data_IF_157867899003
#
_entry.id   IF_157867899003
#
_cell.length_a   1.000
_cell.length_b   1.000
_cell.length_c   1.000
_cell.angle_alpha   90.00
_cell.angle_beta   90.00
_cell.angle_gamma   90.00
#
_symmetry.space_group_name_H-M   'P 1'
#
loop_
_entity.id
_entity.type
_entity.pdbx_description
1 polymer ?
#
# COMPACT_ATOMS: atom_id res chain seq x y z
N UNK A 1 0.79 24.34 -6.71
CA UNK A 1 1.37 23.95 -8.05
C UNK A 1 1.48 22.17 -7.54
N UNK A 2 2.55 21.71 -6.64
CA UNK A 2 3.04 20.11 -6.26
C UNK A 2 1.43 19.64 -5.79
N UNK A 3 0.60 20.06 -5.07
CA UNK A 3 -0.89 19.70 -4.75
C UNK A 3 -1.62 18.69 -6.03
N UNK A 4 -1.26 19.84 -7.32
CA UNK A 4 -1.98 19.66 -8.19
C UNK A 4 -1.38 18.18 -9.41
N UNK A 5 -0.06 18.39 -8.75
CA UNK A 5 0.69 17.51 -9.81
C UNK A 5 0.86 16.46 -9.07
N UNK A 6 0.44 16.05 -7.37
CA UNK A 6 0.32 14.92 -6.83
C UNK A 6 -0.96 14.04 -7.18
N UNK A 7 -2.67 14.94 -7.30
CA UNK A 7 -3.26 14.33 -7.32
C UNK A 7 -3.43 13.98 -8.43
N UNK A 8 -2.97 14.63 -9.79
CA UNK A 8 -3.28 14.68 -11.26
C UNK A 8 -2.21 12.86 -11.33
N UNK A 9 -1.48 12.46 -10.38
CA UNK A 9 -0.15 11.11 -10.56
C UNK A 9 -1.22 10.33 -9.81
N UNK A 10 -2.16 10.12 -8.66
CA UNK A 10 -2.87 9.58 -7.85
C UNK A 10 -4.01 9.27 -8.66
N UNK A 11 -4.38 10.04 -9.08
CA UNK A 11 -5.71 10.30 -10.46
C UNK A 11 -5.13 8.92 -11.56
N UNK A 12 -3.91 9.24 -11.67
CA UNK A 12 -3.68 8.18 -12.90
C UNK A 12 -3.20 6.94 -12.55
N UNK A 13 -2.47 6.62 -11.29
CA UNK A 13 -2.37 5.31 -10.47
C UNK A 13 -3.43 4.71 -10.16
N UNK A 14 -4.94 5.80 -10.12
CA UNK A 14 -6.37 4.74 -10.02
C UNK A 14 -6.36 4.40 -10.91
N UNK A 15 -6.46 5.22 -12.37
CA UNK A 15 -7.02 4.75 -13.40
C UNK A 15 -6.37 3.49 -14.05
N UNK A 16 -4.85 3.54 -14.14
CA UNK A 16 -3.69 2.29 -14.87
C UNK A 16 -4.23 1.23 -13.90
N UNK A 17 -4.69 1.45 -12.26
CA UNK A 17 -4.72 0.29 -11.63
C UNK A 17 -6.03 -0.40 -12.21
N UNK A 18 -7.29 0.34 -12.05
CA UNK A 18 -8.57 -0.42 -12.44
C UNK A 18 -8.40 -1.12 -13.87
N UNK A 19 -7.29 -0.38 -15.02
CA UNK A 19 -6.98 -1.08 -16.02
C UNK A 19 -6.44 -2.21 -16.01
N UNK A 20 -5.68 -2.46 -15.24
CA UNK A 20 -4.54 -3.25 -14.67
C UNK A 20 -5.72 -4.41 -14.12
N UNK A 21 -6.42 -4.52 -12.82
CA UNK A 21 -7.57 -5.26 -12.92
C UNK A 21 -8.52 -5.62 -13.71
N UNK A 22 -9.17 -5.11 -14.71
CA UNK A 22 -9.83 -5.80 -15.83
C UNK A 22 -8.82 -6.98 -16.53
N UNK A 23 -7.60 -6.83 -16.70
CA UNK A 23 -6.96 -7.77 -17.26
C UNK A 23 -6.56 -9.22 -16.62
N UNK A 24 -6.60 -8.95 -14.76
CA UNK A 24 -6.23 -10.35 -14.09
C UNK A 24 -7.85 -10.87 -13.54
N UNK A 25 -8.75 -10.30 -14.06
CA UNK A 25 -10.12 -11.06 -13.74
C UNK A 25 -10.25 -12.45 -13.58
N UNK A 26 -9.83 -13.04 -14.21
CA UNK A 26 -9.70 -14.41 -15.04
C UNK A 26 -8.64 -15.35 -14.03
N UNK A 27 -7.70 -14.87 -13.28
CA UNK A 27 -6.57 -14.94 -12.51
C UNK A 27 -6.38 -15.42 -10.94
N UNK A 28 -5.77 -15.77 -10.54
CA UNK A 28 -5.91 -15.72 -9.03
C UNK A 28 -5.49 -14.65 -8.81
N UNK A 29 -4.57 -13.51 -9.19
CA UNK A 29 -4.33 -12.07 -8.73
C UNK A 29 -5.63 -11.67 -8.47
N UNK A 30 -6.55 -11.54 -8.82
CA UNK A 30 -7.78 -10.97 -8.52
C UNK A 30 -8.07 -10.63 -7.26
N UNK A 31 -7.79 -10.93 -6.26
CA UNK A 31 -8.10 -11.17 -5.16
C UNK A 31 -6.59 -9.64 -4.60
N UNK A 32 -5.38 -9.72 -4.88
CA UNK A 32 -4.46 -9.13 -4.88
C UNK A 32 -5.10 -7.89 -5.96
N UNK A 33 -5.38 -7.97 -7.09
CA UNK A 33 -6.03 -6.84 -7.63
C UNK A 33 -7.07 -6.01 -7.02
N UNK A 34 -8.05 -6.62 -6.04
CA UNK A 34 -9.06 -5.92 -5.45
C UNK A 34 -8.27 -4.97 -4.20
N UNK A 35 -7.87 -5.83 -3.73
CA UNK A 35 -6.60 -4.73 -2.58
C UNK A 35 -6.05 -3.54 -2.99
N UNK A 36 -5.28 -3.81 -4.38
CA UNK A 36 -4.63 -2.79 -4.79
C UNK A 36 -5.72 -1.34 -5.21
N UNK A 37 -7.11 -1.77 -5.71
CA UNK A 37 -7.92 -1.05 -6.04
C UNK A 37 -8.50 -0.13 -4.66
N UNK A 38 -8.20 -1.24 -3.32
CA UNK A 38 -8.54 -0.34 -2.56
C UNK A 38 -7.78 0.28 -1.73
N UNK A 39 -6.14 0.49 -1.69
CA UNK A 39 -5.00 0.40 -1.31
C UNK A 39 -5.74 2.04 -2.06
N UNK A 40 -5.24 2.42 -3.65
CA UNK A 40 -5.37 3.34 -4.27
C UNK A 40 -6.64 4.13 -3.70
N UNK A 41 -7.70 3.69 -3.60
CA UNK A 41 -8.78 4.35 -3.10
C UNK A 41 -8.62 5.22 -1.73
N UNK A 42 -7.98 4.28 -0.68
CA UNK A 42 -8.25 5.03 0.52
C UNK A 42 -6.51 5.99 0.46
N UNK A 43 -5.55 5.54 -0.28
CA UNK A 43 -4.81 6.54 -0.59
C UNK A 43 -4.89 7.82 -1.49
N UNK A 44 -6.15 7.96 -1.84
CA UNK A 44 -6.33 9.09 -2.57
C UNK A 44 -7.52 9.79 -1.35
N UNK A 45 -8.17 9.14 -1.12
CA UNK A 45 -9.39 9.60 0.34
C UNK A 45 -8.14 10.25 1.52
N UNK A 46 -7.36 9.33 1.54
CA UNK A 46 -6.43 10.28 2.43
C UNK A 46 -5.37 11.61 2.42
N UNK A 47 -5.53 11.55 0.87
CA UNK A 47 -4.40 12.70 0.50
C UNK A 47 -5.91 13.83 0.26
N UNK A 48 -7.21 13.65 -0.48
CA UNK A 48 -8.18 14.65 -0.40
C UNK A 48 -8.31 15.23 1.08
N UNK A 49 -8.57 13.94 2.06
CA UNK A 49 -8.41 14.32 3.21
C UNK A 49 -7.69 15.54 3.99
N UNK A 50 -6.35 15.08 3.89
CA UNK A 50 -5.11 15.77 4.04
C UNK A 50 -4.87 17.03 3.52
N UNK A 51 -5.25 17.51 2.18
CA UNK A 51 -5.16 18.30 1.83
C UNK A 51 -6.03 19.64 1.91
N UNK A 52 -7.71 19.39 2.13
CA UNK A 52 -9.13 19.92 2.10
C UNK A 52 -9.60 19.76 2.73
N UNK A 53 -9.46 18.62 4.11
CA UNK A 53 -10.20 19.13 5.70
C UNK A 53 -9.29 20.05 6.12
N UNK A 54 -9.46 21.25 6.36
CA UNK A 54 -9.54 22.30 7.07
C UNK A 54 -10.10 22.62 8.11
N UNK A 55 -9.13 22.71 9.61
CA UNK A 55 -9.55 22.37 10.59
C UNK A 55 -10.31 21.21 11.44
N UNK A 56 -8.91 21.14 12.59
CA UNK A 56 -9.37 19.92 14.12
C UNK A 56 -9.41 18.65 13.97
N UNK A 57 -9.77 17.47 12.45
CA UNK A 57 -9.46 16.85 12.72
C UNK A 57 -8.36 15.90 12.01
N UNK A 58 -7.07 16.36 12.73
CA UNK A 58 -5.64 15.33 12.50
C UNK A 58 -6.01 14.04 12.66
N UNK A 59 -6.37 13.81 13.70
CA UNK A 59 -6.51 12.25 13.51
C UNK A 59 -7.12 11.35 12.70
N UNK A 60 -8.31 11.50 12.39
CA UNK A 60 -8.54 11.36 10.87
C UNK A 60 -7.69 10.80 9.74
N UNK A 61 -6.93 12.29 9.49
CA UNK A 61 -6.01 12.28 8.79
C UNK A 61 -5.06 11.31 8.69
N UNK A 62 -4.35 11.08 9.76
CA UNK A 62 -3.44 10.54 10.48
C UNK A 62 -3.77 8.84 9.97
N UNK A 63 -5.19 8.53 10.61
CA UNK A 63 -5.45 6.85 10.34
C UNK A 63 -5.59 6.75 9.26
N UNK A 64 -6.76 7.35 8.00
CA UNK A 64 -6.52 7.09 6.85
C UNK A 64 -5.30 6.67 5.80
N UNK A 65 -4.10 7.65 6.51
CA UNK A 65 -2.61 7.05 5.83
C UNK A 65 -2.23 5.84 6.38
N UNK A 66 -2.33 5.50 7.49
CA UNK A 66 -2.65 4.49 8.22
C UNK A 66 -2.98 3.66 6.88
N UNK A 67 -4.10 3.21 7.07
CA UNK A 67 -4.81 2.46 6.35
C UNK A 67 -4.51 2.54 4.88
N UNK A 68 -4.00 3.63 4.10
CA UNK A 68 -3.35 3.35 3.35
C UNK A 68 -2.28 2.68 2.85
N UNK A 69 -1.61 2.74 4.03
CA UNK A 69 0.05 1.43 4.21
C UNK A 69 -0.72 0.61 4.55
N UNK A 70 -1.27 0.04 5.43
CA UNK A 70 -1.93 -1.03 5.64
C UNK A 70 -2.42 -1.75 4.72
N UNK A 71 -3.47 -1.12 3.97
CA UNK A 71 -4.07 -1.96 2.51
C UNK A 71 -3.07 -1.99 1.67
N UNK A 72 -2.01 -1.44 0.88
CA UNK A 72 -1.28 -1.66 0.29
C UNK A 72 -0.03 -2.93 0.48
N UNK A 73 0.35 -2.26 2.33
CA UNK A 73 0.89 -4.06 2.29
C UNK A 73 -0.30 -5.36 2.18
N UNK A 74 -1.15 -5.34 2.21
CA UNK A 74 -2.80 -6.49 2.44
C UNK A 74 -2.59 -6.90 1.08
N UNK A 75 -2.25 -6.32 -0.11
CA UNK A 75 -2.31 -6.24 -1.45
C UNK A 75 -0.82 -7.12 -1.97
N UNK A 76 0.14 -6.96 -1.57
CA UNK A 76 1.47 -8.35 -0.87
C UNK A 76 1.30 -9.10 -0.64
N UNK A 77 0.14 -9.54 0.72
CA UNK A 77 0.40 -10.60 1.04
C UNK A 77 -0.91 -11.43 0.14
N UNK A 78 -1.55 -10.57 -0.01
CA UNK A 78 -3.04 -11.61 -1.24
C UNK A 78 -1.92 -11.90 -2.42
N UNK A 79 -0.90 -11.79 -2.86
CA UNK A 79 -0.14 -11.82 -4.05
C UNK A 79 0.89 -13.41 -3.87
N UNK A 80 0.25 -13.69 -1.75
CA UNK A 80 1.47 -14.82 -1.59
C UNK A 80 0.15 -15.96 -1.46
N UNK A 81 -0.60 -15.31 -1.66
CA UNK A 81 -1.76 -16.61 -1.21
C UNK A 81 -2.11 -16.66 -2.95
N UNK A 82 -1.71 -15.98 -4.00
CA UNK A 82 -2.01 -16.57 -5.48
C UNK A 82 -1.36 -17.25 -5.76
N UNK A 83 -0.46 -18.18 -5.60
CA UNK A 83 0.42 -19.42 -5.61
C UNK A 83 0.30 -20.61 -5.51
N UNK A 84 -1.07 -20.65 -4.69
CA UNK A 84 -1.66 -21.79 -4.31
C UNK A 84 -3.56 -21.71 -4.95
N UNK A 85 -3.35 -22.05 -6.28
CA UNK A 85 -5.25 -21.72 -6.51
C UNK A 85 -5.80 -23.06 -6.00
N UNK A 86 -6.85 -22.91 -5.20
CA UNK A 86 -7.48 -23.92 -3.92
C UNK A 86 -7.35 -23.57 -2.93
N UNK A 87 -7.11 -22.51 -1.82
CA UNK A 87 -7.04 -21.91 -0.69
C UNK A 87 -8.09 -20.84 -1.01
N UNK A 88 -9.04 -21.46 -0.81
CA UNK A 88 -10.47 -19.76 -0.79
C UNK A 88 -10.44 -19.43 0.43
N UNK A 89 -9.67 -20.49 1.43
CA UNK A 89 -9.48 -19.56 2.73
C UNK A 89 -8.76 -18.84 2.84
N UNK A 90 -7.63 -18.48 1.78
CA UNK A 90 -6.77 -17.59 2.46
C UNK A 90 -6.90 -16.31 2.24
N UNK A 91 -7.92 -15.68 2.14
CA UNK A 91 -8.22 -13.91 2.46
C UNK A 91 -9.28 -14.36 3.58
N UNK A 92 -9.42 -15.30 3.94
CA UNK A 92 -10.36 -15.07 5.45
C UNK A 92 -9.32 -15.54 6.68
N UNK A 93 -8.68 -16.67 6.41
CA UNK A 93 -7.54 -16.69 7.24
C UNK A 93 -6.64 -16.05 7.87
N UNK A 94 -5.91 -15.07 6.44
CA UNK A 94 -4.37 -14.33 6.82
C UNK A 94 -4.97 -13.28 6.41
N UNK A 95 -5.68 -12.40 5.33
CA UNK A 95 -6.04 -11.50 5.65
C UNK A 95 -6.83 -10.67 6.44
N UNK A 96 -7.95 -11.41 6.70
CA UNK A 96 -8.93 -10.88 7.63
C UNK A 96 -8.10 -10.49 8.74
N UNK A 97 -7.36 -11.48 9.67
CA UNK A 97 -6.59 -11.12 10.94
C UNK A 97 -5.55 -10.48 10.58
N UNK A 98 -4.98 -10.15 10.00
CA UNK A 98 -3.80 -9.33 9.59
C UNK A 98 -4.53 -7.47 9.21
N UNK A 99 -5.46 -7.21 8.60
CA UNK A 99 -6.06 -6.46 9.08
C UNK A 99 -6.73 -5.98 10.14
N UNK A 100 -7.45 -6.68 10.92
CA UNK A 100 -8.07 -6.33 12.21
C UNK A 100 -7.10 -6.22 13.22
N UNK A 101 -5.96 -7.09 13.40
CA UNK A 101 -5.21 -7.26 14.02
C UNK A 101 -4.41 -5.54 14.33
N UNK A 102 -3.82 -5.36 12.97
CA UNK A 102 -3.31 -4.10 12.93
C UNK A 102 -4.28 -2.67 12.47
N UNK A 103 -5.95 -3.01 12.09
CA UNK A 103 -6.30 -1.92 12.60
C UNK A 103 -6.85 -1.83 14.09
N UNK A 104 -6.75 -3.10 15.20
CA UNK A 104 -7.51 -2.66 16.34
C UNK A 104 -6.51 -1.34 17.61
N UNK A 105 -5.47 -1.65 17.09
CA UNK A 105 -4.83 -0.33 18.45
C UNK A 105 -4.68 0.84 17.74
N UNK A 106 -5.10 1.01 16.43
CA UNK A 106 -5.09 2.08 15.89
C UNK A 106 -6.34 2.63 15.88
N UNK A 107 -7.88 2.22 15.88
CA UNK A 107 -9.27 2.11 16.00
C UNK A 107 -9.19 2.71 17.67
N UNK A 108 -8.45 1.53 18.32
CA UNK A 108 -8.56 2.20 19.91
C UNK A 108 -8.04 3.62 20.31
N UNK A 109 -6.70 4.05 19.41
CA UNK A 109 -6.23 5.47 19.89
C UNK A 109 -7.20 6.34 19.47
N UNK A 110 -7.62 6.03 18.14
CA UNK A 110 -8.54 7.17 17.35
C UNK A 110 -9.88 7.26 18.26
N UNK A 111 -10.82 6.27 19.03
CA UNK A 111 -11.80 6.41 19.63
C UNK A 111 -11.76 7.66 20.59
N UNK A 112 -10.86 7.52 21.11
CA UNK A 112 -11.43 9.29 22.42
C UNK A 112 -11.24 10.14 21.66
N UNK A 113 -12.49 10.33 20.78
CA UNK A 113 -12.42 11.91 19.81
C UNK A 113 -12.72 13.03 20.51
N UNK A 114 -11.69 13.48 22.07
CA UNK A 114 -12.26 14.50 22.75
C UNK A 114 -10.62 15.46 22.53
N UNK A 115 -9.59 15.26 23.03
CA UNK A 115 -8.35 15.85 22.96
C UNK A 115 -7.64 16.04 21.76
N UNK A 116 -7.69 16.12 20.36
CA UNK A 116 -7.20 16.45 19.30
C UNK A 116 -5.38 15.77 19.09
N UNK A 117 -5.29 14.60 19.97
CA UNK A 117 -4.11 14.46 19.75
C UNK A 117 -3.96 13.13 18.58
N UNK A 118 -2.92 13.44 17.86
CA UNK A 118 -2.18 12.97 16.27
C UNK A 118 -2.15 11.55 17.18
N UNK A 119 -2.72 10.41 15.86
CA UNK A 119 -2.99 8.92 15.98
C UNK A 119 -1.30 8.11 16.11
N UNK A 120 -0.56 7.57 16.68
CA UNK A 120 0.88 7.11 17.27
C UNK A 120 0.33 5.58 17.11
N UNK A 121 1.21 5.11 16.42
CA UNK A 121 1.30 3.81 15.85
C UNK A 121 2.39 3.20 16.69
N UNK A 122 2.41 2.23 17.89
CA UNK A 122 3.31 1.72 18.50
C UNK A 122 4.60 0.83 18.06
N UNK A 123 5.73 1.15 18.10
CA UNK A 123 6.90 0.53 17.86
C UNK A 123 6.87 -0.96 17.43
N UNK A 124 5.99 -2.41 18.24
CA UNK A 124 6.05 -3.18 18.27
C UNK A 124 4.95 -3.54 17.47
N UNK A 125 3.93 -2.75 16.38
CA UNK A 125 2.86 -2.75 15.38
C UNK A 125 3.71 -2.59 13.99
N UNK A 126 4.79 -1.24 14.44
CA UNK A 126 5.63 -0.64 12.92
C UNK A 126 6.79 -2.40 12.91
N UNK A 127 7.04 -2.56 13.81
CA UNK A 127 8.02 -4.07 13.30
C UNK A 127 7.21 -4.77 12.94
N UNK A 128 6.28 -5.25 13.08
CA UNK A 128 5.01 -6.40 12.57
C UNK A 128 4.89 -5.75 11.19
N UNK A 129 4.86 -4.36 11.04
CA UNK A 129 4.78 -3.98 9.39
C UNK A 129 5.68 -3.58 8.29
N UNK A 130 6.51 -3.80 9.21
CA UNK A 130 7.86 -3.78 8.44
C UNK A 130 8.36 -5.11 8.05
N UNK A 131 7.99 -6.13 8.78
CA UNK A 131 8.02 -7.53 8.54
C UNK A 131 7.33 -7.93 7.36
N UNK A 132 5.90 -7.81 6.92
CA UNK A 132 5.42 -7.87 6.34
C UNK A 132 5.59 -7.01 5.05
N UNK A 133 5.75 -5.96 4.97
CA UNK A 133 6.23 -5.22 4.03
C UNK A 133 7.53 -6.00 3.54
N UNK A 134 8.79 -6.03 4.25
CA UNK A 134 10.07 -7.15 3.75
C UNK A 134 9.21 -8.40 3.17
N UNK A 135 8.49 -8.90 3.59
CA UNK A 135 8.23 -10.30 3.01
C UNK A 135 7.23 -9.99 1.92
N UNK A 136 6.16 -9.45 1.65
CA UNK A 136 5.65 -8.61 0.58
C UNK A 136 6.55 -8.54 -0.65
N UNK A 137 6.80 -7.28 -0.33
CA UNK A 137 7.83 -7.15 -1.58
C UNK A 137 9.39 -7.95 -1.82
N UNK A 138 10.07 -8.57 -1.24
CA UNK A 138 10.98 -9.01 -1.03
C UNK A 138 10.87 -10.72 -1.86
N UNK A 139 9.52 -11.15 -2.00
CA UNK A 139 8.88 -12.27 -2.92
C UNK A 139 8.46 -11.54 -4.60
N UNK A 140 9.27 -10.15 -4.61
CA UNK A 140 9.90 -9.85 -6.12
C UNK A 140 10.60 -9.38 -6.47
N UNK A 141 11.95 -9.37 -5.59
CA UNK A 141 13.09 -9.30 -5.68
C UNK A 141 13.85 -10.38 -6.99
N UNK A 142 14.62 -9.65 -7.61
CA UNK A 142 14.66 -10.57 -9.15
C UNK A 142 13.57 -10.62 -10.23
N UNK A 143 12.70 -10.15 -10.07
CA UNK A 143 11.16 -10.41 -11.19
C UNK A 143 11.39 -8.69 -12.21
N UNK A 144 11.19 -8.92 -12.99
CA UNK A 144 10.73 -7.97 -13.57
C UNK A 144 9.70 -6.36 -13.13
N UNK A 145 8.84 -6.83 -11.69
CA UNK A 145 8.28 -5.92 -10.74
C UNK A 145 9.08 -5.46 -9.49
N UNK A 146 10.72 -5.87 -9.38
CA UNK A 146 11.66 -5.25 -8.18
C UNK A 146 11.23 -4.08 -8.20
N UNK A 147 11.46 -3.25 -9.15
CA UNK A 147 11.46 -1.57 -9.05
C UNK A 147 10.32 -1.11 -8.18
N UNK A 148 8.77 -1.64 -8.76
CA UNK A 148 7.85 -1.14 -8.49
C UNK A 148 7.70 -1.93 -7.27
N UNK A 149 7.90 -3.05 -6.61
CA UNK A 149 7.88 -3.29 -5.15
C UNK A 149 8.53 -2.36 -4.39
N UNK A 150 9.57 -2.08 -4.51
CA UNK A 150 10.49 -1.14 -4.34
C UNK A 150 10.17 0.21 -4.28
N UNK A 151 9.49 0.54 -4.61
CA UNK A 151 9.21 2.33 -5.15
C UNK A 151 8.02 1.99 -4.16
N UNK A 152 7.02 0.90 -4.65
CA UNK A 152 5.81 0.92 -3.39
C UNK A 152 6.15 0.48 -1.31
N UNK A 153 7.07 -0.18 -1.36
CA UNK A 153 8.10 -0.33 0.09
C UNK A 153 8.44 0.48 0.54
N UNK A 154 9.00 1.92 -0.26
CA UNK A 154 9.58 3.24 -0.20
C UNK A 154 8.62 4.27 0.42
N UNK A 155 6.89 3.97 -0.51
CA UNK A 155 6.31 4.95 -0.73
C UNK A 155 5.28 4.38 0.85
N UNK A 156 5.19 2.85 1.38
CA UNK A 156 4.78 2.79 2.74
C UNK A 156 5.57 3.36 3.59
N UNK A 157 6.60 3.15 3.59
CA UNK A 157 7.80 3.69 4.94
C UNK A 157 7.88 5.01 4.92
N UNK A 158 7.67 6.02 3.84
CA UNK A 158 7.38 7.08 3.75
C UNK A 158 5.83 7.85 4.48
N UNK A 159 5.00 7.06 3.96
CA UNK A 159 3.86 7.41 4.45
C UNK A 159 3.27 7.05 6.38
N UNK A 160 3.96 5.77 6.78
CA UNK A 160 3.73 5.28 8.10
C UNK A 160 4.66 6.08 8.97
N UNK A 161 5.93 6.14 8.27
CA UNK A 161 7.06 6.50 9.61
C UNK A 161 6.81 7.87 10.24
N UNK A 162 5.88 8.75 9.60
CA UNK A 162 5.71 10.47 10.56
C UNK A 162 4.65 9.66 11.36
N UNK A 163 3.53 8.55 11.24
CA UNK A 163 3.03 8.14 12.42
C UNK A 163 3.53 7.21 13.77
N UNK A 164 4.97 7.12 13.53
CA UNK A 164 5.70 6.37 14.40
C UNK A 164 6.08 6.91 15.72
N UNK A 165 6.43 6.77 17.27
CA UNK A 165 7.20 7.39 17.94
C UNK A 165 8.49 7.39 17.98
N UNK A 166 9.04 6.17 16.72
CA UNK A 166 10.74 5.97 16.80
C UNK A 166 10.69 7.00 15.42
N UNK A 167 10.09 7.80 14.67
CA UNK A 167 10.66 8.76 13.63
C UNK A 167 11.80 9.44 13.86
N UNK A 168 12.71 9.58 13.49
CA UNK A 168 13.89 9.94 13.09
C UNK A 168 13.44 11.45 12.75
N UNK A 169 13.80 12.95 13.43
CA UNK A 169 13.64 14.31 13.19
C UNK A 169 14.12 14.32 11.68
N UNK A 170 15.40 13.99 10.92
CA UNK A 170 15.60 14.18 9.78
C UNK A 170 14.84 13.63 8.67
N UNK A 171 13.73 12.81 9.05
CA UNK A 171 13.07 12.18 7.89
C UNK A 171 11.90 14.01 7.23
N UNK A 172 11.55 14.93 8.04
CA UNK A 172 10.87 15.77 8.09
C UNK A 172 11.66 17.09 7.53
N UNK A 173 12.92 16.95 7.54
CA UNK A 173 14.03 17.90 6.82
C UNK A 173 13.93 18.15 5.65
N UNK A 174 13.93 17.30 4.99
CA UNK A 174 13.37 17.06 3.26
C UNK A 174 12.25 17.24 2.88
N UNK A 175 11.01 17.87 3.69
CA UNK A 175 9.85 18.12 3.44
C UNK A 175 9.03 17.28 3.73
N UNK A 176 7.89 17.33 3.10
CA UNK A 176 6.40 16.38 3.67
C UNK A 176 6.69 15.35 3.36
N UNK A 177 6.75 14.07 4.01
CA UNK A 177 7.75 12.64 3.51
C UNK A 177 6.33 12.01 2.73
N UNK A 178 4.43 12.25 3.02
CA UNK A 178 3.98 11.80 2.59
C UNK A 178 3.32 12.36 1.30
N UNK A 179 4.35 13.21 0.82
CA UNK A 179 3.87 14.22 -0.59
C UNK A 179 4.83 13.29 -1.58
N UNK A 180 6.65 12.74 -1.07
CA UNK A 180 7.63 11.91 -1.83
C UNK A 180 6.50 10.63 -1.65
N UNK A 181 6.42 10.07 -0.68
CA UNK A 181 5.15 8.79 -0.56
C UNK A 181 4.47 8.81 -1.52
N UNK A 182 3.69 9.87 -1.94
CA UNK A 182 2.48 9.81 -3.09
C UNK A 182 3.11 9.61 -4.44
N UNK A 183 4.19 10.35 -4.49
CA UNK A 183 4.56 10.67 -5.77
C UNK A 183 5.64 8.94 -5.76
N UNK A 184 6.19 8.11 -4.77
CA UNK A 184 7.15 6.87 -5.00
C UNK A 184 5.75 5.64 -5.51
N UNK A 185 4.74 6.16 -4.87
CA UNK A 185 3.60 4.68 -4.96
C UNK A 185 3.11 5.23 -6.24
N UNK A 186 2.67 6.45 -6.59
CA UNK A 186 2.26 6.95 -7.82
C UNK A 186 3.24 6.01 -9.17
N UNK A 187 4.62 6.63 -9.10
CA UNK A 187 5.54 5.76 -9.70
C UNK A 187 5.39 4.22 -9.79
N UNK A 188 5.70 3.59 -8.66
CA UNK A 188 5.14 1.82 -8.50
C UNK A 188 4.52 1.55 -9.77
N UNK A 189 3.00 2.08 -9.21
CA UNK A 189 1.70 1.81 -10.23
C UNK A 189 2.08 2.26 -11.77
N UNK A 190 2.53 2.99 -12.22
CA UNK A 190 2.94 3.75 -13.47
C UNK A 190 3.99 2.32 -13.92
N UNK A 191 4.94 2.09 -13.27
CA UNK A 191 5.97 1.21 -13.69
C UNK A 191 5.47 -0.41 -13.80
N UNK A 192 4.84 -0.75 -12.59
CA UNK A 192 4.23 -1.91 -12.27
C UNK A 192 3.09 -2.37 -13.60
N UNK A 193 2.05 -1.12 -14.49
CA UNK A 193 1.20 -1.28 -15.25
C UNK A 193 2.25 -1.48 -16.72
N UNK A 194 3.43 -0.77 -16.85
CA UNK A 194 4.36 -0.97 -18.03
C UNK A 194 4.58 -1.89 -17.93
N UNK A 195 5.52 -2.87 -17.04
CA UNK A 195 5.90 -4.21 -17.27
C UNK A 195 5.05 -5.27 -17.40
N UNK A 196 3.82 -4.87 -16.94
CA UNK A 196 2.70 -5.45 -17.23
C UNK A 196 2.60 -5.56 -18.67
N UNK A 197 2.43 -4.75 -19.58
CA UNK A 197 2.17 -4.51 -21.26
C UNK A 197 3.80 -4.76 -21.87
N UNK A 198 4.43 -5.64 -20.96
CA UNK A 198 5.69 -6.45 -21.92
C UNK A 198 5.26 -7.85 -21.73
N UNK A 199 5.20 -8.24 -23.38
CA UNK A 199 4.83 -9.87 -23.59
C UNK A 199 6.09 -10.70 -22.51
N UNK A 200 5.71 -11.21 -22.35
CA UNK A 200 6.42 -12.73 -21.43
C UNK A 200 7.14 -13.26 -22.42
N UNK A 201 8.55 -13.24 -22.15
CA UNK A 201 9.70 -14.19 -23.17
C UNK A 201 9.14 -15.07 -22.94
N UNK A 202 8.88 -16.37 -24.11
CA UNK A 202 8.42 -17.38 -24.12
C UNK A 202 8.82 -18.51 -22.68
N UNK A 203 7.77 -18.77 -22.09
CA UNK A 203 8.42 -20.16 -20.91
C UNK A 203 9.23 -20.93 -21.12
N UNK A 204 10.33 -20.45 -20.77
CA UNK A 204 11.13 -22.00 -21.12
C UNK A 204 10.62 -23.33 -19.82
N UNK A 205 10.45 -24.89 -20.63
CA UNK A 205 9.67 -25.27 -20.06
C UNK A 205 9.69 -25.51 -18.94
N UNK A 206 10.78 -25.18 -17.97
CA UNK A 206 10.38 -24.81 -16.47
C UNK A 206 9.96 -24.23 -16.33
N UNK A 207 9.36 -22.71 -16.20
CA UNK A 207 8.15 -21.70 -16.01
C UNK A 207 7.30 -22.34 -16.17
N UNK A 208 6.60 -23.07 -17.01
CA UNK A 208 5.05 -23.89 -16.90
C UNK A 208 5.00 -24.75 -15.74
N UNK A 209 5.80 -25.31 -14.93
CA UNK A 209 5.99 -26.20 -14.23
C UNK A 209 5.02 -24.80 -12.66
N UNK A 210 5.19 -23.44 -12.81
CA UNK A 210 5.08 -22.78 -11.63
C UNK A 210 3.59 -21.87 -12.01
N UNK A 211 3.27 -21.98 -13.08
CA UNK A 211 2.12 -21.44 -13.18
C UNK A 211 1.32 -22.20 -14.28
#
# INVERSE_FOLDING_TARGET
MVTGIVTGLLCLAAWLTWLGNRRVRFTTLKTAARWGLAAVAVWLTAWVWDRFATGYRQPWGDFLWYLAGLTTISMFVAVLGAKRPGVRAWPWFVLLPLVTVFSLPVIAAAWPFSHGTSVRVPLPLMIGFAVVLLMGAGNYVGTRYSMAAALSAVAVCLVVAPLSDAAPVSLFLLGDPRVVGSICFSSAVIVAYRQSLRPTIGHTPVERLWF
#
